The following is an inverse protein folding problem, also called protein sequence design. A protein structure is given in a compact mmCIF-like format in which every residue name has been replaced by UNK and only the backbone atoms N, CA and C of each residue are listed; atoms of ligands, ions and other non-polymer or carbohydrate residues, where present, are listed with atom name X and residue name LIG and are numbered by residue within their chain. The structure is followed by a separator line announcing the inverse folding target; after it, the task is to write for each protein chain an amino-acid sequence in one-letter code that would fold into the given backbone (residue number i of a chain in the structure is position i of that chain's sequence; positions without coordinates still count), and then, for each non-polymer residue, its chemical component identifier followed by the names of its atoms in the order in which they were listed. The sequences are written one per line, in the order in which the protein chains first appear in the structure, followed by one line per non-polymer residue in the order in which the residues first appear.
data_IF_428296248300
#
_entry.id   IF_428296248300
#
_cell.length_a   1.000
_cell.length_b   1.000
_cell.length_c   1.000
_cell.angle_alpha   90.00
_cell.angle_beta   90.00
_cell.angle_gamma   90.00
#
_symmetry.space_group_name_H-M   'P 1'
#
loop_
_entity.id
_entity.type
_entity.pdbx_description
1 polymer ?
#
# COMPACT_ATOMS: atom_id res chain seq x y z
N UNK A 1 14.53 -17.91 -8.27
CA UNK A 1 13.03 -17.46 -9.19
C UNK A 1 12.45 -17.47 -8.19
N UNK A 2 11.88 -18.34 -7.71
CA UNK A 2 10.67 -18.49 -6.65
C UNK A 2 10.87 -17.48 -5.31
N UNK A 3 12.06 -17.44 -4.83
CA UNK A 3 12.41 -17.20 -3.45
C UNK A 3 12.79 -15.51 -3.92
N UNK A 4 13.22 -15.16 -4.75
CA UNK A 4 13.42 -14.07 -5.38
C UNK A 4 11.70 -12.97 -5.71
N UNK A 5 11.10 -13.57 -6.41
CA UNK A 5 9.42 -13.21 -6.76
C UNK A 5 9.03 -12.67 -5.39
N UNK A 6 9.29 -13.78 -4.37
CA UNK A 6 8.34 -13.73 -3.35
C UNK A 6 8.70 -12.40 -2.30
N UNK A 7 10.11 -12.36 -2.26
CA UNK A 7 10.83 -11.12 -2.14
C UNK A 7 10.65 -10.06 -2.37
N UNK A 8 10.60 -9.67 -3.75
CA UNK A 8 9.81 -8.31 -4.37
C UNK A 8 8.94 -8.01 -4.04
N UNK A 9 7.57 -9.43 -4.11
CA UNK A 9 6.06 -9.24 -2.92
C UNK A 9 6.09 -8.66 -1.77
N UNK A 10 7.19 -9.24 -1.12
CA UNK A 10 7.37 -8.33 0.33
C UNK A 10 7.50 -6.98 0.47
N UNK A 11 8.66 -6.68 -0.55
CA UNK A 11 9.22 -5.02 -0.71
C UNK A 11 8.00 -4.34 -0.98
N UNK A 12 7.52 -4.32 -1.97
CA UNK A 12 5.97 -3.87 -2.40
C UNK A 12 5.28 -3.83 -1.17
N UNK A 13 4.59 -5.02 -0.84
CA UNK A 13 3.57 -4.45 0.29
C UNK A 13 4.26 -3.82 1.51
N UNK A 14 5.57 -3.88 1.52
CA UNK A 14 6.03 -2.72 3.07
C UNK A 14 6.33 -1.61 2.71
N UNK A 15 6.02 -1.15 0.89
CA UNK A 15 6.60 0.10 0.30
C UNK A 15 5.01 0.72 0.40
N UNK A 16 3.95 0.19 -0.01
CA UNK A 16 2.27 0.42 0.16
C UNK A 16 1.79 0.62 1.71
N UNK A 17 2.75 -0.44 2.57
CA UNK A 17 2.20 0.32 4.48
C UNK A 17 3.05 1.36 4.44
N UNK A 18 3.98 1.44 4.32
CA UNK A 18 4.98 2.94 4.56
C UNK A 18 4.45 3.93 3.72
N UNK A 19 3.74 4.27 2.57
CA UNK A 19 3.15 5.28 2.12
C UNK A 19 1.84 5.39 2.62
N UNK A 20 0.85 4.85 3.50
CA UNK A 20 0.26 4.75 4.35
C UNK A 20 0.20 5.67 5.17
N UNK A 21 1.35 4.75 6.47
CA UNK A 21 1.40 5.33 7.59
C UNK A 21 2.49 6.30 7.86
N UNK A 22 2.01 7.98 7.25
CA UNK A 22 2.64 9.19 7.26
C UNK A 22 2.03 9.42 8.91
N UNK A 23 3.13 9.53 9.94
CA UNK A 23 2.55 9.84 11.10
C UNK A 23 2.05 11.59 11.06
N UNK A 24 0.49 11.31 11.61
CA UNK A 24 0.61 13.16 12.32
C UNK A 24 0.33 13.32 13.51
N UNK A 25 0.61 14.33 13.63
CA UNK A 25 0.43 15.06 15.23
C UNK A 25 -1.05 15.02 15.45
N UNK A 26 -1.85 15.27 17.03
CA UNK A 26 -3.04 14.83 17.14
C UNK A 26 -4.05 16.67 16.67
N UNK A 27 -2.97 17.52 16.35
CA UNK A 27 -4.01 18.64 15.77
C UNK A 27 -3.70 18.65 14.32
N UNK A 28 -2.73 17.67 13.34
CA UNK A 28 -2.71 17.09 12.10
C UNK A 28 -4.14 16.15 11.81
N UNK A 29 -4.21 15.36 12.88
CA UNK A 29 -5.53 14.41 12.52
C UNK A 29 -7.13 15.31 12.34
N UNK A 30 -7.20 16.13 13.13
CA UNK A 30 -8.38 17.00 12.93
C UNK A 30 -8.74 18.00 11.88
N UNK A 31 -7.14 18.45 11.45
CA UNK A 31 -7.15 19.09 9.57
C UNK A 31 -7.87 17.99 8.86
N UNK A 32 -8.94 19.07 8.32
CA UNK A 32 -9.82 18.51 6.68
C UNK A 32 -9.04 18.30 5.85
N UNK A 33 -8.00 19.02 5.55
CA UNK A 33 -7.20 18.98 4.71
C UNK A 33 -5.98 17.79 4.66
N UNK A 34 -5.69 17.69 6.17
CA UNK A 34 -4.70 16.14 6.29
C UNK A 34 -5.25 14.87 6.17
N UNK A 35 -6.97 14.81 6.93
CA UNK A 35 -7.78 13.60 6.29
C UNK A 35 -8.29 13.42 5.15
N UNK A 36 -8.23 14.59 3.77
CA UNK A 36 -8.28 14.48 2.64
C UNK A 36 -7.53 13.76 2.18
N UNK A 37 -6.05 14.19 2.54
CA UNK A 37 -4.86 13.88 2.22
C UNK A 37 -4.37 12.32 2.65
N UNK A 38 -5.06 11.84 3.96
CA UNK A 38 -4.91 10.39 3.93
C UNK A 38 -6.01 9.83 3.19
N UNK A 39 -7.28 10.08 3.00
CA UNK A 39 -7.94 9.34 2.00
C UNK A 39 -7.53 9.09 0.99
N UNK A 40 -6.82 9.87 0.22
CA UNK A 40 -6.09 10.38 -1.03
C UNK A 40 -4.99 8.60 -0.95
N UNK A 41 -3.95 8.81 0.04
CA UNK A 41 -2.99 7.64 0.23
C UNK A 41 -3.81 6.48 0.22
N UNK A 42 -4.92 6.44 1.41
CA UNK A 42 -5.35 5.22 1.29
C UNK A 42 -6.47 4.46 0.57
N UNK A 43 -6.88 5.79 -0.45
CA UNK A 43 -7.19 4.88 -1.94
C UNK A 43 -5.87 4.37 -2.83
N UNK A 44 -5.19 5.54 -2.76
CA UNK A 44 -4.00 4.52 -3.66
C UNK A 44 -3.29 3.61 -3.06
N UNK A 45 -3.20 2.94 -1.88
CA UNK A 45 -2.97 1.71 -1.22
C UNK A 45 -3.72 0.85 -1.67
N UNK A 46 -4.87 1.00 -1.44
CA UNK A 46 -5.85 0.38 -1.99
C UNK A 46 -5.78 -0.34 -3.73
N UNK A 47 -5.65 0.45 -4.57
CA UNK A 47 -5.31 0.36 -5.94
C UNK A 47 -4.69 -0.23 -6.06
N UNK A 48 -3.21 -0.37 -5.27
CA UNK A 48 -1.90 -0.77 -5.36
C UNK A 48 -1.98 -2.80 -4.69
N UNK A 49 -2.68 -2.37 -3.72
CA UNK A 49 -3.16 -3.71 -3.33
C UNK A 49 -3.62 -4.81 -3.91
N UNK A 50 -4.73 -3.99 -4.57
CA UNK A 50 -5.54 -5.10 -5.66
C UNK A 50 -4.68 -5.56 -6.77
N UNK A 51 -3.70 -4.72 -7.41
CA UNK A 51 -2.90 -5.03 -8.24
C UNK A 51 -1.86 -6.01 -8.03
N UNK A 52 -1.41 -5.95 -6.96
CA UNK A 52 -0.39 -6.68 -6.11
C UNK A 52 -0.59 -8.10 -6.31
N UNK A 53 -2.02 -8.21 -5.66
CA UNK A 53 -3.23 -9.35 -5.59
C UNK A 53 -3.26 -10.01 -6.78
N UNK A 54 -3.94 -9.55 -7.86
CA UNK A 54 -3.71 -10.05 -9.65
C UNK A 54 -2.55 -10.70 -9.90
N UNK A 55 -1.45 -10.26 -9.50
CA UNK A 55 0.15 -10.71 -9.99
C UNK A 55 0.19 -11.70 -9.28
N UNK A 56 -0.17 -12.05 -7.88
CA UNK A 56 0.10 -12.84 -7.11
C UNK A 56 -0.65 -14.01 -7.75
N UNK A 57 -2.25 -13.64 -7.72
CA UNK A 57 -2.91 -14.71 -8.33
C UNK A 57 -2.77 -15.70 -9.93
N UNK A 58 -2.24 -14.34 -10.74
CA UNK A 58 -1.85 -14.70 -12.07
C UNK A 58 -0.58 -15.39 -12.19
N UNK A 59 0.30 -15.58 -11.40
CA UNK A 59 1.67 -16.67 -10.90
C UNK A 59 1.31 -17.91 -10.81
N UNK A 60 -0.07 -18.25 -9.79
CA UNK A 60 -0.34 -19.44 -9.10
C UNK A 60 -1.40 -19.94 -10.00
N UNK A 61 -1.40 -19.15 -11.31
CA UNK A 61 -2.81 -19.98 -12.27
C UNK A 61 -1.65 -20.62 -13.28
N UNK A 62 -0.44 -19.86 -13.58
CA UNK A 62 0.55 -20.51 -14.59
C UNK A 62 1.82 -21.68 -14.22
#
# INVERSE_FOLDING_TARGET
MEKDQLSLWHEQLIAIIKDVNTPHTLGGITNEANRAHDARLARRALDQLIILSEEINAQREE
#
